data_IF_588409359636
#
_entry.id   IF_588409359636
#
_cell.length_a   1.000
_cell.length_b   1.000
_cell.length_c   1.000
_cell.angle_alpha   90.00
_cell.angle_beta   90.00
_cell.angle_gamma   90.00
#
_symmetry.space_group_name_H-M   'P 1'
#
loop_
_entity.id
_entity.type
_entity.pdbx_description
1 polymer ?
#
# COMPACT_ATOMS: atom_id res chain seq x y z
N UNK A 1 -16.37 -9.12 14.61
CA UNK A 1 -15.62 -8.23 13.47
C UNK A 1 -14.40 -8.26 13.38
N UNK A 2 -13.85 -8.38 12.35
CA UNK A 2 -11.79 -8.26 12.43
C UNK A 2 -12.18 -6.62 12.39
N UNK A 3 -11.02 -5.96 13.09
CA UNK A 3 -10.64 -4.81 13.34
C UNK A 3 -9.42 -4.98 12.71
N UNK A 4 -9.01 -3.89 11.71
CA UNK A 4 -7.76 -3.29 10.94
C UNK A 4 -6.42 -3.39 12.25
N UNK A 5 -5.74 -3.95 11.97
CA UNK A 5 -4.17 -3.70 12.65
C UNK A 5 -3.62 -2.38 12.88
N UNK A 6 -3.31 -2.04 14.28
CA UNK A 6 -2.73 -1.05 14.07
C UNK A 6 -1.06 -0.82 13.54
N UNK A 7 -0.58 0.11 13.18
CA UNK A 7 1.13 0.27 12.73
C UNK A 7 1.84 -0.02 13.68
N UNK A 8 2.85 -1.02 13.19
CA UNK A 8 4.04 -1.35 14.57
C UNK A 8 4.82 0.49 14.67
N UNK A 9 5.80 0.67 15.85
CA UNK A 9 6.23 2.03 15.85
C UNK A 9 7.33 1.85 14.80
N UNK A 10 7.55 0.61 14.19
CA UNK A 10 8.59 1.21 13.01
C UNK A 10 7.92 1.24 11.27
N UNK A 11 6.72 1.25 11.27
CA UNK A 11 6.10 1.70 10.33
C UNK A 11 6.51 3.20 9.39
N UNK A 12 7.57 2.93 8.37
CA UNK A 12 8.00 4.07 7.68
C UNK A 12 6.98 5.39 7.16
N UNK A 13 5.65 4.36 6.78
CA UNK A 13 4.92 5.42 6.09
C UNK A 13 3.63 4.42 6.25
N UNK A 14 2.01 5.10 6.41
CA UNK A 14 0.84 4.89 6.46
C UNK A 14 -0.05 5.59 5.96
N UNK A 15 -0.63 5.34 5.42
CA UNK A 15 -1.72 6.10 4.52
C UNK A 15 -3.31 5.38 4.74
N UNK A 16 -4.32 5.81 5.32
CA UNK A 16 -6.06 5.22 5.15
C UNK A 16 -6.91 5.88 4.11
N UNK A 17 -6.01 7.27 3.38
CA UNK A 17 -6.99 7.71 2.17
C UNK A 17 -6.02 7.06 1.47
N UNK A 18 -7.35 5.94 0.92
CA UNK A 18 -7.03 5.65 -0.37
C UNK A 18 -8.59 5.38 -1.03
N UNK A 19 -8.34 5.74 -2.34
CA UNK A 19 -9.39 5.79 -3.08
C UNK A 19 -9.12 4.46 -4.45
N UNK A 20 -9.22 3.04 -3.31
CA UNK A 20 -8.79 1.97 -4.20
C UNK A 20 -10.35 1.47 -3.35
N UNK A 21 -10.96 0.26 -5.19
CA UNK A 21 -11.83 -0.57 -4.59
C UNK A 21 -12.05 -1.50 -3.27
N UNK A 22 -10.41 -2.08 -3.46
CA UNK A 22 -9.73 -3.30 -2.81
C UNK A 22 -8.98 -3.11 -1.67
N UNK A 23 -8.37 -1.91 -1.35
CA UNK A 23 -7.56 -1.54 -0.30
C UNK A 23 -8.16 0.30 0.32
N UNK A 24 -8.02 -0.36 1.72
CA UNK A 24 -8.57 1.07 2.69
C UNK A 24 -7.28 1.25 3.44
N UNK A 25 -5.89 0.38 3.29
CA UNK A 25 -5.05 1.45 4.37
C UNK A 25 -3.89 0.71 3.38
N UNK A 26 -2.47 1.28 3.94
CA UNK A 26 -1.01 1.02 3.47
C UNK A 26 -0.13 1.29 4.68
N UNK A 27 0.57 0.67 5.06
CA UNK A 27 1.60 0.52 5.94
C UNK A 27 2.96 0.00 5.39
N UNK A 28 4.18 0.81 5.37
CA UNK A 28 5.47 0.29 4.51
C UNK A 28 6.11 -0.07 5.84
N UNK A 29 6.84 -0.65 5.93
CA UNK A 29 8.12 -1.12 6.06
C UNK A 29 9.34 -1.32 6.17
N UNK A 30 10.47 -1.32 6.62
CA UNK A 30 11.96 -1.56 5.96
C UNK A 30 12.13 -2.56 5.17
N UNK A 31 10.87 -3.87 5.81
CA UNK A 31 11.03 -5.22 5.44
C UNK A 31 9.74 -5.77 3.99
N UNK A 32 9.24 -5.00 4.58
CA UNK A 32 7.87 -5.38 3.97
C UNK A 32 6.63 -4.23 3.60
N UNK A 33 5.62 -4.41 2.82
CA UNK A 33 4.42 -3.19 2.38
C UNK A 33 3.23 -4.47 3.01
N UNK A 34 2.76 -3.99 3.64
CA UNK A 34 1.34 -3.98 4.51
C UNK A 34 0.27 -3.30 3.85
N UNK A 35 -0.97 -3.88 3.14
CA UNK A 35 -2.37 -3.65 2.68
C UNK A 35 -3.39 -4.34 3.29
N UNK A 36 -3.69 -3.26 4.11
CA UNK A 36 -5.18 -4.11 4.26
C UNK A 36 -6.76 -3.63 3.12
N UNK A 37 -6.50 -4.91 3.15
CA UNK A 37 -7.82 -5.52 1.79
C UNK A 37 -9.14 -5.54 2.60
N UNK A 38 -9.98 -4.86 1.80
CA UNK A 38 -11.40 -4.55 2.22
C UNK A 38 -12.69 -5.13 1.55
N UNK A 39 -13.66 -5.28 1.58
CA UNK A 39 -14.73 -5.92 1.06
C UNK A 39 -15.14 -4.78 0.01
N UNK A 40 -15.80 -5.37 -1.52
CA UNK A 40 -16.12 -4.08 -2.42
C UNK A 40 -16.96 -3.74 -2.43
N UNK A 41 -18.40 -3.92 -1.40
CA UNK A 41 -19.56 -3.50 -1.53
C UNK A 41 -19.17 -2.01 -0.39
N UNK A 42 -19.00 -2.91 0.94
CA UNK A 42 -19.10 -2.18 1.92
C UNK A 42 -17.76 -1.80 2.95
N UNK A 43 -17.14 -1.88 1.85
CA UNK A 43 -15.78 -1.28 2.31
C UNK A 43 -15.18 -1.55 3.71
N UNK A 44 -15.31 -2.66 4.02
CA UNK A 44 -14.99 -3.10 5.62
C UNK A 44 -13.37 -3.85 5.34
N UNK A 45 -13.02 -3.96 6.69
CA UNK A 45 -11.88 -4.22 6.11
C UNK A 45 -11.88 -6.15 6.11
N UNK A 46 -11.23 -6.69 5.43
CA UNK A 46 -11.10 -7.71 5.58
C UNK A 46 -10.05 -9.01 5.91
N UNK A 47 -9.06 -8.31 5.23
CA UNK A 47 -7.84 -9.17 5.40
C UNK A 47 -6.40 -8.54 5.39
N UNK A 48 -5.15 -8.59 5.70
CA UNK A 48 -4.25 -7.76 5.78
C UNK A 48 -3.54 -8.70 4.91
N UNK A 49 -2.90 -8.74 3.66
CA UNK A 49 -1.88 -8.98 2.42
C UNK A 49 0.04 -8.43 2.77
N UNK A 50 0.68 -8.91 2.73
CA UNK A 50 1.87 -8.40 2.84
C UNK A 50 2.67 -9.26 1.92
N UNK A 51 3.78 -7.75 1.22
CA UNK A 51 4.82 -7.88 -0.03
C UNK A 51 6.23 -7.87 0.76
N UNK A 52 6.88 -8.64 0.23
CA UNK A 52 7.84 -8.52 1.03
C UNK A 52 9.18 -7.52 0.08
N UNK A 53 9.51 -6.47 0.73
CA UNK A 53 10.32 -5.56 -0.20
C UNK A 53 11.82 -6.16 -0.63
N UNK A 54 11.77 -7.61 -0.42
CA UNK A 54 12.73 -8.50 -0.99
C UNK A 54 12.44 -8.74 -2.30
N UNK A 55 11.29 -9.04 -2.62
CA UNK A 55 10.45 -9.57 -4.17
C UNK A 55 10.05 -7.73 -4.63
N UNK A 56 10.75 -7.05 -4.56
CA UNK A 56 10.13 -5.04 -5.46
C UNK A 56 11.39 -5.30 -6.40
N UNK A 57 10.85 -5.43 -7.68
CA UNK A 57 11.66 -5.22 -8.69
C UNK A 57 11.45 -4.03 -9.40
N UNK A 58 10.42 -3.15 -8.90
CA UNK A 58 10.17 -1.37 -8.98
C UNK A 58 9.08 -0.89 -8.67
N UNK A 59 8.81 0.28 -8.49
CA UNK A 59 8.19 1.28 -8.58
C UNK A 59 7.73 2.44 -9.29
N UNK A 60 7.09 3.13 -9.38
CA UNK A 60 6.36 3.75 -10.51
C UNK A 60 5.32 4.57 -9.65
N UNK A 61 5.20 6.19 -10.51
CA UNK A 61 4.15 6.91 -10.14
C UNK A 61 3.47 7.59 -11.20
N UNK A 62 2.48 7.58 -11.32
CA UNK A 62 1.69 8.39 -12.63
C UNK A 62 0.18 8.95 -11.59
N UNK A 63 0.31 10.18 -11.41
CA UNK A 63 -0.89 10.88 -10.73
C UNK A 63 -0.95 10.45 -9.45
N UNK A 64 -2.42 9.48 -8.97
CA UNK A 64 -2.28 9.52 -8.03
C UNK A 64 -2.35 8.42 -7.73
N UNK A 65 -1.55 7.27 -8.77
CA UNK A 65 -1.36 5.75 -8.72
C UNK A 65 0.12 5.48 -8.23
N UNK A 66 0.18 4.72 -7.52
CA UNK A 66 1.69 3.94 -7.23
C UNK A 66 1.49 2.95 -7.92
N UNK A 67 2.51 1.78 -8.80
CA UNK A 67 2.76 0.77 -9.09
C UNK A 67 3.91 -0.07 -8.50
N UNK A 68 3.49 -1.08 -7.72
CA UNK A 68 4.54 -1.69 -6.81
C UNK A 68 4.74 -3.15 -7.67
N UNK A 69 5.62 -3.13 -8.35
CA UNK A 69 6.19 -4.63 -9.27
C UNK A 69 6.85 -5.34 -8.77
N UNK A 70 6.33 -6.19 -8.20
CA UNK A 70 6.72 -7.40 -7.33
C UNK A 70 7.17 -8.68 -8.37
N UNK A 71 7.14 -9.00 -9.52
CA UNK A 71 7.44 -9.91 -10.26
C UNK A 71 7.57 -9.75 -11.63
N UNK A 72 8.21 -10.15 -12.59
CA UNK A 72 8.27 -10.33 -14.27
C UNK A 72 6.67 -9.69 -14.98
N UNK A 73 5.97 -10.60 -14.22
CA UNK A 73 4.43 -10.45 -15.26
C UNK A 73 3.38 -9.89 -13.77
N UNK A 74 3.85 -9.43 -13.07
CA UNK A 74 2.58 -9.11 -11.75
C UNK A 74 2.73 -7.61 -11.04
N UNK A 75 2.53 -6.86 -10.99
CA UNK A 75 2.27 -5.71 -10.52
C UNK A 75 1.16 -5.19 -10.20
N UNK A 76 1.34 -4.19 -8.72
CA UNK A 76 0.48 -3.91 -7.88
C UNK A 76 0.24 -2.64 -8.02
N UNK A 77 -1.28 -1.86 -8.92
CA UNK A 77 -1.48 -0.57 -8.56
C UNK A 77 -2.30 -0.05 -7.48
N UNK A 78 -2.08 0.93 -6.83
CA UNK A 78 -2.47 1.64 -5.44
C UNK A 78 -2.96 3.14 -5.97
N UNK A 79 -4.04 3.13 -5.61
CA UNK A 79 -4.83 4.72 -5.95
C UNK A 79 -4.91 5.16 -4.87
N UNK A 80 -4.57 6.75 -4.75
CA UNK A 80 -4.16 7.28 -3.64
C UNK A 80 -5.49 8.74 -3.76
N UNK A 81 -6.08 8.63 -2.71
CA UNK A 81 -6.98 9.97 -3.06
C UNK A 81 -6.28 11.51 -3.23
N UNK A 82 -5.35 11.97 -2.85
CA UNK A 82 -4.41 12.98 -3.08
C UNK A 82 -3.06 12.37 -3.72
N UNK A 83 -2.84 13.24 -4.34
CA UNK A 83 -1.72 13.41 -5.50
C UNK A 83 -0.59 13.25 -4.04
N UNK A 84 -0.29 14.46 -3.20
CA UNK A 84 0.47 14.56 -2.13
C UNK A 84 1.16 13.33 -1.53
N UNK A 85 -0.21 12.11 -1.27
CA UNK A 85 -0.42 11.00 -0.38
C UNK A 85 0.48 9.59 -1.38
N UNK A 86 0.34 9.78 -2.75
CA UNK A 86 0.83 8.99 -3.57
C UNK A 86 2.21 9.42 -3.43
N UNK A 87 2.83 10.57 -3.67
CA UNK A 87 4.17 10.97 -3.94
C UNK A 87 4.87 10.90 -2.56
N UNK A 88 4.18 11.15 -1.37
CA UNK A 88 5.22 11.19 -0.17
C UNK A 88 5.15 8.66 -0.25
N UNK A 89 4.21 8.13 -0.79
CA UNK A 89 4.50 6.64 -0.83
C UNK A 89 5.66 6.14 -1.66
N UNK A 90 5.65 6.91 -2.56
CA UNK A 90 6.57 6.93 -4.01
C UNK A 90 7.65 7.20 -3.35
N UNK A 91 8.45 8.17 -2.88
CA UNK A 91 9.98 8.89 -2.42
C UNK A 91 9.56 7.84 -1.23
N UNK A 92 8.96 7.44 -0.32
CA UNK A 92 9.43 6.64 1.23
C UNK A 92 9.52 4.94 0.53
N UNK A 93 8.95 4.57 -0.77
CA UNK A 93 9.59 3.22 -1.20
C UNK A 93 10.91 3.27 -1.87
N UNK A 94 11.09 4.33 -2.74
CA UNK A 94 12.50 4.81 -3.06
C UNK A 94 14.03 5.07 -2.17
N UNK A 95 13.41 5.51 -0.91
CA UNK A 95 14.26 5.35 0.24
C UNK A 95 14.82 4.34 0.91
N UNK A 96 14.18 3.28 0.83
CA UNK A 96 14.06 1.97 1.06
C UNK A 96 15.73 0.98 0.70
#
# INVERSE_FOLDING_TARGET
MAKRPQPAPDAIYECERLDDPLFMGIRLYANRLELDVCTTYLHRYKKTEAYKVSDLQGVTIKKRTVTWKYSALRSLPLEFKKTDDAQEFYNAVNSL
#
